data_IF_697217548838
#
_entry.id   IF_697217548838
#
_cell.length_a   1.000
_cell.length_b   1.000
_cell.length_c   1.000
_cell.angle_alpha   90.00
_cell.angle_beta   90.00
_cell.angle_gamma   90.00
#
_symmetry.space_group_name_H-M   'P 1'
#
loop_
_entity.id
_entity.type
_entity.pdbx_description
1 polymer ?
#
# COMPACT_ATOMS: atom_id res chain seq x y z
N UNK A 1 -16.75 -2.10 -7.24
CA UNK A 1 -15.87 -1.95 -6.13
C UNK A 1 -15.76 -3.50 -5.58
N UNK A 2 -14.44 -3.71 -4.67
CA UNK A 2 -14.14 -4.66 -4.54
C UNK A 2 -13.82 -4.80 -3.03
N UNK A 3 -14.11 -5.81 -2.38
CA UNK A 3 -13.91 -6.25 -1.22
C UNK A 3 -13.34 -7.44 -0.44
N UNK A 4 -13.20 -7.18 0.62
CA UNK A 4 -12.12 -8.47 1.33
C UNK A 4 -13.41 -9.06 2.86
N UNK A 5 -13.41 -10.32 3.22
CA UNK A 5 -13.77 -10.32 4.84
C UNK A 5 -13.18 -10.06 5.47
N UNK A 6 -12.19 -8.86 5.66
CA UNK A 6 -11.98 -8.63 6.70
C UNK A 6 -12.15 -6.82 6.63
N UNK A 7 -13.32 -6.68 5.99
CA UNK A 7 -13.77 -5.71 6.31
C UNK A 7 -13.57 -4.51 5.10
N UNK A 8 -12.43 -4.80 4.52
CA UNK A 8 -11.30 -3.53 3.77
C UNK A 8 -12.28 -3.60 2.42
N UNK A 9 -12.78 -2.59 1.95
CA UNK A 9 -12.89 -2.28 0.69
C UNK A 9 -12.27 -1.41 -0.24
N UNK A 10 -11.80 -1.33 -1.50
CA UNK A 10 -11.10 -0.77 -2.21
C UNK A 10 -12.01 -0.36 -3.67
N UNK A 11 -11.29 0.65 -4.55
CA UNK A 11 -11.95 1.01 -5.77
C UNK A 11 -11.32 1.87 -6.45
N UNK A 12 -10.23 0.98 -7.43
CA UNK A 12 -9.47 1.35 -8.38
C UNK A 12 -8.55 0.35 -8.84
N UNK A 13 -8.03 0.68 -10.56
CA UNK A 13 -7.49 -0.11 -11.00
C UNK A 13 -6.06 -0.65 -10.90
N UNK A 14 -5.42 0.52 -9.98
CA UNK A 14 -4.12 -0.20 -9.31
C UNK A 14 -4.29 -0.31 -8.09
N UNK A 15 -5.17 -0.62 -7.18
CA UNK A 15 -5.20 -0.95 -5.75
C UNK A 15 -4.99 -2.39 -5.73
N UNK A 16 -4.32 -2.53 -4.85
CA UNK A 16 -4.22 -4.38 -4.38
C UNK A 16 -4.50 -4.22 -3.07
N UNK A 17 -5.30 -5.39 -2.71
CA UNK A 17 -5.25 -6.15 -1.59
C UNK A 17 -4.53 -7.67 -1.43
N UNK A 18 -3.72 -7.63 0.07
CA UNK A 18 -3.12 -8.62 0.26
C UNK A 18 -4.38 -9.69 1.12
N UNK A 19 -4.55 -10.89 0.59
CA UNK A 19 -5.80 -12.14 0.80
C UNK A 19 -4.64 -12.71 1.77
N UNK A 20 -3.27 -12.36 2.32
CA UNK A 20 -2.55 -13.81 3.16
C UNK A 20 -3.08 -12.20 4.46
N UNK A 21 -2.02 -11.13 4.18
CA UNK A 21 -1.71 -10.42 5.81
C UNK A 21 -3.28 -9.04 5.45
N UNK A 22 -4.00 -9.13 4.36
CA UNK A 22 -5.19 -8.37 4.66
C UNK A 22 -4.84 -6.50 4.46
N UNK A 23 -3.97 -6.64 4.10
CA UNK A 23 -3.36 -4.77 3.89
C UNK A 23 -3.16 -4.77 2.66
N UNK A 24 -4.03 -3.14 2.37
CA UNK A 24 -3.96 -2.56 1.07
C UNK A 24 -2.98 -1.96 0.46
N UNK A 25 -2.85 -1.95 -0.61
CA UNK A 25 -1.94 -1.23 -1.37
C UNK A 25 -2.21 -0.16 -2.61
N UNK A 26 -1.98 1.03 -2.11
CA UNK A 26 -2.19 1.85 -3.79
C UNK A 26 -1.94 1.68 -4.61
N UNK A 27 -0.91 0.98 -5.30
CA UNK A 27 -0.31 0.40 -6.53
C UNK A 27 0.29 -1.12 -6.13
N UNK A 28 -0.10 -1.51 -7.63
CA UNK A 28 0.47 -3.22 -7.69
C UNK A 28 2.19 -3.28 -7.46
N UNK A 29 2.95 -1.97 -7.68
CA UNK A 29 4.28 -2.29 -7.25
C UNK A 29 4.17 -1.92 -5.88
N UNK A 30 3.51 -1.26 -4.93
CA UNK A 30 3.57 -1.48 -3.36
C UNK A 30 3.49 -2.43 -3.09
N UNK A 31 2.49 -3.60 -3.63
CA UNK A 31 1.97 -4.55 -3.45
C UNK A 31 3.24 -5.57 -3.47
N UNK A 32 3.46 -5.79 -4.71
CA UNK A 32 5.08 -6.48 -5.26
C UNK A 32 5.94 -6.24 -3.89
N UNK A 33 6.21 -4.92 -3.57
CA UNK A 33 7.01 -4.59 -2.63
C UNK A 33 7.04 -5.15 -1.30
N UNK A 34 5.97 -5.25 -1.15
CA UNK A 34 5.46 -6.02 0.38
C UNK A 34 5.50 -7.86 -0.09
N UNK A 35 5.35 -8.44 -0.86
CA UNK A 35 5.77 -9.36 -1.25
C UNK A 35 7.30 -10.12 -1.90
N UNK A 36 7.89 -10.23 -1.39
CA UNK A 36 9.12 -10.97 -1.36
C UNK A 36 8.97 -12.69 -1.20
N UNK A 37 9.90 -13.26 -2.17
CA UNK A 37 10.05 -14.54 -1.90
C UNK A 37 8.70 -15.47 -1.43
N UNK A 38 7.43 -15.09 -2.23
CA UNK A 38 6.43 -15.65 -1.55
C UNK A 38 5.83 -15.03 -0.29
N UNK A 39 6.57 -14.97 0.58
CA UNK A 39 6.10 -14.25 1.56
C UNK A 39 5.78 -12.95 1.57
N UNK A 40 4.71 -12.48 2.96
CA UNK A 40 4.10 -11.55 3.48
C UNK A 40 5.40 -10.41 4.10
N UNK A 41 6.22 -9.03 3.48
CA UNK A 41 7.00 -9.06 4.30
C UNK A 41 6.50 -7.30 5.03
N UNK A 42 7.14 -7.05 6.05
CA UNK A 42 6.35 -5.87 6.30
C UNK A 42 6.49 -4.42 5.61
N UNK A 43 5.08 -4.02 5.21
CA UNK A 43 5.42 -2.94 4.50
C UNK A 43 5.99 -2.01 4.70
N UNK A 44 6.37 -1.22 6.42
CA UNK A 44 7.41 0.06 6.63
C UNK A 44 8.65 -0.68 6.57
N UNK A 45 9.00 -2.26 7.01
CA UNK A 45 10.37 -2.31 6.77
C UNK A 45 10.81 -2.33 5.41
N UNK A 46 9.82 -2.53 4.26
CA UNK A 46 10.05 -2.07 2.57
C UNK A 46 9.68 -0.81 2.49
N UNK A 47 9.71 0.97 3.28
CA UNK A 47 10.25 1.54 2.83
C UNK A 47 8.34 2.13 2.51
N UNK A 48 7.40 1.44 2.91
CA UNK A 48 6.23 2.14 2.38
C UNK A 48 5.39 2.57 3.62
N UNK A 49 4.52 3.85 3.64
CA UNK A 49 4.09 4.27 4.65
C UNK A 49 1.90 4.31 4.46
N UNK A 50 1.47 3.85 5.21
CA UNK A 50 -0.12 3.66 4.99
C UNK A 50 -0.57 5.17 5.42
N UNK A 51 -1.44 5.63 4.63
CA UNK A 51 -2.19 6.77 4.46
C UNK A 51 -3.27 6.56 5.79
N UNK A 52 -3.95 7.88 6.31
CA UNK A 52 -5.31 7.90 7.34
C UNK A 52 -6.00 6.60 7.22
N UNK A 53 -6.43 6.28 6.20
CA UNK A 53 -7.50 5.02 5.10
C UNK A 53 -6.97 3.83 5.75
N UNK A 54 -5.41 3.99 6.07
CA UNK A 54 -4.98 2.44 6.15
C UNK A 54 -4.54 1.37 4.73
N UNK A 55 -4.35 2.57 3.76
CA UNK A 55 -3.49 2.37 2.72
C UNK A 55 -2.29 2.40 2.29
N UNK A 56 -1.39 1.25 1.91
CA UNK A 56 0.19 1.48 1.88
C UNK A 56 0.67 2.32 0.45
N UNK A 57 1.64 3.03 0.78
CA UNK A 57 1.83 3.53 -0.60
C UNK A 57 3.41 3.92 -0.12
N UNK A 58 4.23 4.30 -1.40
CA UNK A 58 5.65 4.88 -1.40
C UNK A 58 5.39 6.47 -1.05
N UNK A 59 6.04 6.44 0.22
CA UNK A 59 5.70 7.78 0.99
C UNK A 59 6.90 9.15 -0.20
N UNK A 60 5.74 9.91 -0.82
CA UNK A 60 6.25 11.18 -1.39
C UNK A 60 6.98 11.78 -0.80
N UNK A 61 8.59 11.77 -1.33
CA UNK A 61 9.49 12.63 -0.56
C UNK A 61 8.51 13.96 -1.00
N UNK A 62 8.22 14.36 0.44
CA UNK A 62 7.83 16.11 0.01
C UNK A 62 8.92 17.05 -0.41
N UNK A 63 9.44 17.32 -1.06
CA UNK A 63 9.80 18.02 -1.65
C UNK A 63 9.64 19.37 -1.84
N UNK A 64 10.29 20.14 -0.64
CA UNK A 64 10.26 21.37 0.18
C UNK A 64 9.83 22.45 -0.87
N UNK A 65 8.99 23.35 -1.03
CA UNK A 65 8.76 24.24 -2.04
C UNK A 65 9.72 25.30 -2.17
N UNK A 66 9.68 25.70 -3.08
CA UNK A 66 11.15 26.42 -3.44
C UNK A 66 10.99 27.97 -2.46
N UNK A 67 11.51 28.55 -1.82
CA UNK A 67 11.24 29.80 -0.87
C UNK A 67 11.42 31.20 -2.21
N UNK A 68 10.08 31.55 -2.19
CA UNK A 68 10.02 32.76 -2.94
C UNK A 68 10.99 34.02 -2.74
#
# INVERSE_FOLDING_TARGET
MISCRCGASWSGLTIAHCACCHRTFSAVSTFDRHRRNGRCVDPVTVGLAANAHGVFRTPGVSVPAPAR
#
